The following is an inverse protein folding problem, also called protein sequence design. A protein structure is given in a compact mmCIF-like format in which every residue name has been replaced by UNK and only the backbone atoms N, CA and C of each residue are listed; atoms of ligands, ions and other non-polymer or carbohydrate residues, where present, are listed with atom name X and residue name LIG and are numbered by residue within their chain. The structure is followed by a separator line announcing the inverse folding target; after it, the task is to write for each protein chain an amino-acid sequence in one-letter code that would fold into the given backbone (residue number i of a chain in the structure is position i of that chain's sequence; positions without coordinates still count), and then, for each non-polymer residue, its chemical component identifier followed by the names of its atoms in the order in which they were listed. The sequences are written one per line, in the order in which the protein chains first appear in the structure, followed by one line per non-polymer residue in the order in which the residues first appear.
data_IF_922438112528
#
_entry.id   IF_922438112528
#
_cell.length_a   1.000
_cell.length_b   1.000
_cell.length_c   1.000
_cell.angle_alpha   90.00
_cell.angle_beta   90.00
_cell.angle_gamma   90.00
#
_symmetry.space_group_name_H-M   'P 1'
#
loop_
_entity.id
_entity.type
_entity.pdbx_description
1 polymer ?
#
# COMPACT_ATOMS: atom_id res chain seq x y z
N UNK A 1 40.22 42.46 -8.80
CA UNK A 1 40.70 41.39 -9.40
C UNK A 1 38.66 40.74 -9.42
N UNK A 2 37.96 40.46 -10.35
CA UNK A 2 36.27 40.22 -9.94
C UNK A 2 36.20 39.17 -10.70
N UNK A 3 36.37 37.77 -9.91
CA UNK A 3 36.01 37.22 -10.76
C UNK A 3 34.35 36.53 -10.93
N UNK A 4 33.95 36.69 -12.67
CA UNK A 4 32.43 36.81 -12.47
C UNK A 4 31.78 35.21 -12.10
N UNK A 5 30.36 35.86 -11.41
CA UNK A 5 29.96 34.68 -11.02
C UNK A 5 29.55 33.74 -12.13
N UNK A 6 30.02 33.99 -13.35
CA UNK A 6 29.47 32.77 -14.64
C UNK A 6 30.24 31.37 -14.48
N UNK A 7 31.64 31.62 -14.08
CA UNK A 7 32.73 30.31 -13.26
C UNK A 7 32.20 29.48 -12.57
N UNK A 8 31.09 29.46 -11.54
CA UNK A 8 30.91 28.67 -11.01
C UNK A 8 29.69 27.65 -11.36
N UNK A 9 29.13 27.77 -12.02
CA UNK A 9 28.11 26.95 -13.04
C UNK A 9 28.69 25.44 -13.89
N UNK A 10 29.85 25.04 -13.04
CA UNK A 10 29.99 23.49 -13.74
C UNK A 10 28.65 22.84 -13.37
N UNK A 11 27.76 22.33 -14.44
CA UNK A 11 26.48 21.53 -14.16
C UNK A 11 27.18 20.31 -13.58
N UNK A 12 27.93 20.67 -12.40
CA UNK A 12 27.85 19.05 -11.73
C UNK A 12 26.34 18.49 -11.40
N UNK A 13 26.17 17.61 -12.07
CA UNK A 13 24.89 16.91 -11.60
C UNK A 13 25.28 16.29 -10.31
N UNK A 14 24.44 17.43 -9.20
CA UNK A 14 24.66 16.84 -7.74
C UNK A 14 24.02 15.65 -7.91
N UNK A 15 24.59 14.47 -7.60
CA UNK A 15 23.85 13.14 -7.39
C UNK A 15 23.40 13.86 -5.75
N UNK A 16 21.85 13.48 -5.89
CA UNK A 16 21.22 13.89 -4.49
C UNK A 16 21.17 12.64 -3.80
N UNK A 17 21.89 11.75 -3.86
CA UNK A 17 21.80 10.12 -3.32
C UNK A 17 20.44 9.44 -3.42
N UNK A 18 19.33 9.99 -4.32
CA UNK A 18 17.96 9.77 -4.22
C UNK A 18 18.31 7.95 -4.09
N UNK A 19 18.97 7.53 -4.81
CA UNK A 19 18.84 5.56 -5.46
C UNK A 19 19.20 5.47 -4.36
N UNK A 20 20.61 5.45 -4.21
CA UNK A 20 21.20 4.93 -2.27
C UNK A 20 20.51 4.83 -1.12
N UNK A 21 19.16 6.42 -0.86
CA UNK A 21 18.69 6.49 0.12
C UNK A 21 17.19 5.49 -0.31
N UNK A 22 16.14 5.81 -1.46
CA UNK A 22 15.43 4.54 -1.47
C UNK A 22 15.49 2.62 -1.42
N UNK A 23 16.88 2.69 -1.60
CA UNK A 23 17.90 1.39 -1.41
C UNK A 23 17.64 1.18 -0.22
N UNK A 24 17.98 2.38 0.21
CA UNK A 24 18.17 2.16 1.83
C UNK A 24 16.90 1.82 2.67
N UNK A 25 16.08 2.56 2.45
CA UNK A 25 14.97 2.38 3.45
C UNK A 25 13.80 1.89 2.82
N UNK A 26 13.70 0.74 1.36
CA UNK A 26 12.98 0.55 1.02
C UNK A 26 12.97 -0.95 2.06
N UNK A 27 13.69 -2.12 2.29
CA UNK A 27 13.43 -2.76 3.44
C UNK A 27 12.39 -2.42 4.71
N UNK A 28 12.21 -1.17 4.88
CA UNK A 28 11.41 -0.32 5.99
C UNK A 28 10.54 -0.02 5.98
N UNK A 29 10.08 0.28 4.50
CA UNK A 29 8.82 1.09 4.22
C UNK A 29 7.59 0.81 4.50
N UNK A 30 7.60 -0.90 4.97
CA UNK A 30 6.27 -1.45 5.05
C UNK A 30 6.37 -1.12 6.37
N UNK A 31 6.94 -1.53 7.59
CA UNK A 31 7.04 -1.34 8.88
C UNK A 31 6.66 0.43 8.98
N UNK A 32 7.30 1.28 8.47
CA UNK A 32 6.89 2.43 9.13
C UNK A 32 5.60 2.95 8.36
N UNK A 33 4.88 2.48 7.44
CA UNK A 33 3.44 3.05 6.88
C UNK A 33 2.86 2.43 7.85
N UNK A 34 2.95 0.72 8.19
CA UNK A 34 2.62 0.15 9.40
C UNK A 34 2.26 0.71 10.61
N UNK A 35 3.24 1.37 11.21
CA UNK A 35 3.14 2.06 12.83
C UNK A 35 2.73 3.26 12.27
N UNK A 36 2.92 3.96 11.13
CA UNK A 36 2.14 5.66 10.63
C UNK A 36 0.77 4.83 11.29
N UNK A 37 0.19 4.27 10.10
CA UNK A 37 -1.62 4.53 10.36
C UNK A 37 -2.20 3.60 11.16
N UNK A 38 -0.95 2.92 12.77
CA UNK A 38 -1.56 2.80 14.00
C UNK A 38 -1.32 3.95 14.95
N UNK A 39 -0.84 4.57 13.90
CA UNK A 39 -0.85 6.08 14.89
C UNK A 39 -2.48 6.72 14.69
N UNK A 40 -3.69 6.12 13.72
CA UNK A 40 -4.84 6.06 13.61
C UNK A 40 -4.85 7.90 13.45
N UNK A 41 -4.10 8.27 12.66
CA UNK A 41 -4.43 9.89 11.98
C UNK A 41 -4.24 9.94 11.01
N UNK A 42 -5.52 9.58 9.89
CA UNK A 42 -6.13 9.77 8.53
C UNK A 42 -5.20 10.84 7.90
N UNK A 43 -5.38 12.00 8.64
CA UNK A 43 -4.96 12.76 7.71
C UNK A 43 -3.28 12.79 7.46
N UNK A 44 -2.66 12.58 8.26
CA UNK A 44 -1.13 12.29 8.10
C UNK A 44 -1.00 11.21 6.95
N UNK A 45 -1.52 10.23 7.50
CA UNK A 45 -1.09 9.17 7.18
C UNK A 45 -1.04 8.90 5.39
N UNK A 46 -2.54 9.66 4.98
CA UNK A 46 -2.81 10.31 3.62
C UNK A 46 -1.81 10.90 2.74
N UNK A 47 -1.79 12.02 3.66
CA UNK A 47 -0.65 12.94 3.46
C UNK A 47 0.85 12.25 2.78
N UNK A 48 1.32 11.29 4.11
CA UNK A 48 2.24 10.63 3.74
C UNK A 48 2.41 10.14 2.48
N UNK A 49 1.29 9.33 2.23
CA UNK A 49 1.08 7.75 1.48
C UNK A 49 1.05 8.86 -0.12
N UNK A 50 -0.01 9.81 0.07
CA UNK A 50 0.05 10.80 -1.43
C UNK A 50 1.78 11.35 -1.99
N UNK A 51 2.06 11.68 -0.80
CA UNK A 51 3.43 12.27 -1.08
C UNK A 51 4.51 10.99 -1.82
N UNK A 52 4.53 9.80 -0.96
CA UNK A 52 5.48 9.01 -1.39
C UNK A 52 4.78 8.68 -3.05
N UNK A 53 3.76 8.68 -3.31
CA UNK A 53 3.17 8.36 -4.54
C UNK A 53 3.18 9.29 -5.30
N UNK A 54 3.91 10.08 -5.24
CA UNK A 54 4.42 11.85 -6.57
C UNK A 54 5.03 10.52 -7.41
N UNK A 55 5.98 9.39 -6.62
CA UNK A 55 7.32 9.31 -7.24
C UNK A 55 6.24 7.44 -7.94
N UNK A 56 4.96 7.59 -7.89
CA UNK A 56 4.28 6.50 -8.87
C UNK A 56 3.74 5.41 -7.66
N UNK A 57 2.73 5.24 -7.86
CA UNK A 57 1.54 4.45 -6.95
C UNK A 57 1.85 2.76 -7.45
N UNK A 58 2.08 2.36 -6.33
CA UNK A 58 1.79 1.15 -6.69
C UNK A 58 1.52 0.04 -5.19
N UNK A 59 1.44 -1.58 -5.58
CA UNK A 59 0.75 -2.38 -4.69
C UNK A 59 0.82 -1.99 -3.14
N UNK A 60 1.73 -1.93 -2.55
CA UNK A 60 1.82 -1.68 -1.11
C UNK A 60 1.45 -0.09 -0.92
N UNK A 61 1.41 0.76 -1.45
CA UNK A 61 0.84 2.21 -1.13
C UNK A 61 -0.46 2.26 -1.18
N UNK A 62 -0.97 1.73 -2.44
CA UNK A 62 -2.69 1.46 -2.39
C UNK A 62 -3.04 0.14 -1.38
N UNK A 63 -2.51 -0.13 -0.72
CA UNK A 63 -2.45 -1.23 0.65
C UNK A 63 -2.89 -0.07 2.39
N UNK A 64 -2.16 0.57 1.76
CA UNK A 64 -2.24 1.66 2.94
C UNK A 64 -3.12 2.04 3.15
N UNK A 65 -3.44 2.97 1.81
CA UNK A 65 -4.74 3.81 1.99
C UNK A 65 -5.69 3.41 2.06
N UNK A 66 -5.94 1.89 1.62
CA UNK A 66 -7.29 1.38 1.76
C UNK A 66 -7.14 0.85 3.53
N UNK A 67 -6.03 1.20 4.35
CA UNK A 67 -6.18 0.64 5.47
C UNK A 67 -6.69 1.99 6.31
N UNK A 68 -6.09 3.02 5.73
CA UNK A 68 -6.48 3.85 6.40
C UNK A 68 -7.99 4.13 6.23
N UNK A 69 -8.52 3.82 5.13
CA UNK A 69 -10.06 4.05 5.03
C UNK A 69 -11.10 3.33 5.79
N UNK A 70 -10.26 1.98 5.42
CA UNK A 70 -10.76 0.87 6.76
C UNK A 70 -11.05 1.36 8.59
N UNK A 71 -9.71 1.77 8.50
CA UNK A 71 -9.61 2.15 10.13
C UNK A 71 -10.67 3.44 10.63
N UNK A 72 -11.02 4.25 9.47
CA UNK A 72 -11.26 6.00 9.89
C UNK A 72 -12.47 5.51 9.92
N UNK A 73 -13.53 4.63 8.98
CA UNK A 73 -14.64 4.02 9.13
C UNK A 73 -15.95 5.13 8.70
N UNK A 74 -15.75 5.87 8.17
CA UNK A 74 -16.72 6.72 7.87
C UNK A 74 -17.95 6.22 7.25
N UNK A 75 -18.58 6.95 6.91
CA UNK A 75 -19.55 6.58 5.65
C UNK A 75 -18.90 6.90 4.10
N UNK A 76 -19.12 5.70 3.77
CA UNK A 76 -18.38 5.84 2.29
C UNK A 76 -16.67 5.27 2.03
N UNK A 77 -16.41 5.29 3.74
CA UNK A 77 -14.87 4.72 3.64
C UNK A 77 -14.60 2.84 3.08
N UNK A 78 -15.82 2.28 3.59
CA UNK A 78 -15.85 1.09 3.23
C UNK A 78 -15.59 0.60 1.52
N UNK A 79 -16.25 1.58 0.73
CA UNK A 79 -16.41 1.84 -0.82
C UNK A 79 -15.01 2.07 -0.77
N UNK A 80 -14.65 3.37 -0.56
CA UNK A 80 -13.24 3.84 -0.54
C UNK A 80 -12.00 2.44 -0.66
N UNK A 81 -11.93 1.97 0.83
CA UNK A 81 -10.96 0.74 0.93
C UNK A 81 -10.82 0.11 0.03
N UNK A 82 -12.65 -0.89 -0.61
CA UNK A 82 -12.37 -1.92 -1.27
C UNK A 82 -12.01 -1.62 -2.53
N UNK A 83 -12.31 -0.21 -2.70
CA UNK A 83 -11.81 0.28 -4.66
C UNK A 83 -9.99 0.40 -4.29
N UNK A 84 -9.23 0.78 -3.02
CA UNK A 84 -8.03 0.94 -2.93
C UNK A 84 -7.37 -0.45 -3.46
N UNK A 85 -8.44 -1.25 -2.20
CA UNK A 85 -7.23 -2.78 -2.17
C UNK A 85 -7.05 -3.63 -3.44
N UNK A 86 -8.49 -2.81 -4.14
CA UNK A 86 -8.43 -3.77 -5.79
C UNK A 86 -7.50 -2.94 -6.51
N UNK A 87 -7.52 -1.63 -6.35
CA UNK A 87 -6.07 -1.45 -6.73
C UNK A 87 -4.78 -1.57 -6.66
N UNK A 88 -4.65 -2.23 -5.25
CA UNK A 88 -3.52 -2.66 -4.76
C UNK A 88 -2.77 -3.83 -5.52
N UNK A 89 -4.16 -4.75 -5.39
CA UNK A 89 -3.78 -6.16 -6.29
C UNK A 89 -3.49 -6.43 -7.70
N UNK A 90 -3.87 -5.44 -7.83
CA UNK A 90 -3.67 -4.87 -9.69
C UNK A 90 -1.43 -4.81 -9.62
N UNK A 91 -1.14 -4.60 -8.66
CA UNK A 91 0.35 -4.45 -8.75
C UNK A 91 1.10 -5.47 -8.17
N UNK A 92 2.07 -6.18 -8.72
CA UNK A 92 3.02 -6.93 -8.63
C UNK A 92 3.01 -6.86 -6.94
N UNK A 93 3.49 -5.96 -6.53
CA UNK A 93 4.32 -5.64 -5.18
C UNK A 93 3.50 -5.90 -3.86
N UNK A 94 1.54 -6.31 -4.15
CA UNK A 94 0.62 -5.98 -3.45
C UNK A 94 1.40 -7.07 -2.36
N UNK A 95 1.28 -6.59 -0.92
CA UNK A 95 1.20 -7.77 0.18
C UNK A 95 0.07 -8.33 -0.04
N UNK A 96 -0.11 -9.43 0.73
CA UNK A 96 -0.93 -10.86 0.79
C UNK A 96 -2.18 -10.58 0.92
N UNK A 97 -2.10 -9.37 2.44
CA UNK A 97 -3.54 -9.06 3.31
C UNK A 97 -3.97 -8.19 2.25
N UNK A 98 -3.91 -7.66 0.73
CA UNK A 98 -4.53 -6.93 0.30
C UNK A 98 -5.53 -7.79 -0.51
N UNK A 99 -4.92 -9.06 -0.91
CA UNK A 99 -6.03 -10.52 -1.50
C UNK A 99 -6.78 -10.43 -0.41
N UNK A 100 -6.84 -11.05 0.38
CA UNK A 100 -7.34 -10.98 1.58
C UNK A 100 -8.72 -10.12 2.09
N UNK A 101 -8.25 -8.66 2.25
CA UNK A 101 -9.23 -7.51 2.59
C UNK A 101 -10.00 -7.47 1.27
N UNK A 102 -9.64 -7.43 -0.19
CA UNK A 102 -10.40 -7.55 -1.45
C UNK A 102 -10.99 -8.49 -1.41
N UNK A 103 -11.22 -9.70 -0.90
CA UNK A 103 -11.79 -10.66 -1.07
C UNK A 103 -12.72 -11.13 -0.14
N UNK A 104 -12.92 -10.38 1.33
CA UNK A 104 -13.67 -10.10 2.35
C UNK A 104 -14.83 -8.71 1.55
N UNK A 105 -14.32 -7.63 0.91
CA UNK A 105 -15.20 -6.90 0.37
C UNK A 105 -15.67 -7.14 -0.87
N UNK A 106 -15.45 -7.79 -1.45
CA UNK A 106 -15.97 -8.57 -2.58
C UNK A 106 -17.52 -9.54 -1.90
N UNK A 107 -17.15 -9.99 -0.93
CA UNK A 107 -17.80 -11.20 -0.25
C UNK A 107 -19.16 -10.17 0.06
N UNK A 108 -18.97 -9.26 0.86
CA UNK A 108 -19.69 -8.19 1.32
C UNK A 108 -20.19 -7.72 0.55
N UNK A 109 -19.86 -7.05 -1.08
CA UNK A 109 -20.76 -6.86 -2.23
C UNK A 109 -21.45 -7.53 -2.68
N UNK A 110 -21.67 -8.93 -2.42
CA UNK A 110 -22.28 -10.01 -2.99
C UNK A 110 -21.47 -10.63 -4.31
N UNK A 111 -20.88 -9.93 -4.54
CA UNK A 111 -19.92 -10.66 -5.71
C UNK A 111 -19.08 -11.95 -5.29
N UNK A 112 -19.77 -13.03 -4.87
CA UNK A 112 -19.12 -14.29 -4.42
C UNK A 112 -17.77 -14.89 -5.06
N UNK A 113 -18.46 -15.44 -6.15
CA UNK A 113 -17.04 -16.11 -6.98
C UNK A 113 -15.73 -15.37 -7.09
N UNK A 114 -15.54 -13.77 -7.30
CA UNK A 114 -14.52 -13.22 -7.06
C UNK A 114 -14.01 -13.13 -5.98
N UNK A 115 -14.73 -13.09 -4.84
CA UNK A 115 -14.69 -12.84 -3.23
C UNK A 115 -13.35 -14.05 -3.44
N UNK A 116 -14.30 -15.13 -3.57
CA UNK A 116 -13.55 -16.52 -3.11
C UNK A 116 -12.09 -16.73 -3.98
N UNK A 117 -12.25 -16.02 -5.19
CA UNK A 117 -10.65 -16.47 -5.87
C UNK A 117 -9.89 -15.39 -5.49
N UNK A 118 -10.28 -14.62 -4.89
CA UNK A 118 -9.65 -13.86 -4.13
C UNK A 118 -8.89 -13.99 -3.22
N UNK A 119 -9.61 -14.76 -2.05
CA UNK A 119 -9.22 -15.55 -1.30
C UNK A 119 -8.38 -16.74 -1.08
N UNK A 120 -9.05 -17.55 -2.39
CA UNK A 120 -7.87 -18.49 -2.70
C UNK A 120 -6.28 -18.02 -3.15
N UNK A 121 -6.60 -16.75 -3.74
CA UNK A 121 -5.10 -16.35 -3.73
C UNK A 121 -4.36 -15.73 -2.65
N UNK A 122 -5.02 -15.20 -1.62
CA UNK A 122 -4.74 -15.03 -0.40
C UNK A 122 -4.13 -16.51 0.11
N UNK A 123 -4.69 -17.35 0.36
CA UNK A 123 -4.52 -18.56 0.61
C UNK A 123 -3.39 -19.05 -0.06
N UNK A 124 -2.49 -19.09 -1.38
CA UNK A 124 -1.79 -19.51 -2.17
C UNK A 124 -0.40 -18.72 -1.83
N UNK A 125 -0.12 -17.08 -1.49
CA UNK A 125 0.62 -16.33 -0.96
C UNK A 125 1.08 -16.43 0.41
N UNK A 126 0.01 -17.18 1.50
CA UNK A 126 0.15 -16.76 2.84
C UNK A 126 -0.05 -18.33 3.42
N UNK A 127 0.16 -19.23 3.10
CA UNK A 127 -0.83 -20.56 3.46
C UNK A 127 -0.56 -20.69 4.83
N UNK A 128 0.23 -20.37 5.31
CA UNK A 128 0.80 -20.52 6.57
C UNK A 128 0.44 -19.24 7.80
N UNK A 129 -0.13 -18.28 7.28
CA UNK A 129 -0.56 -16.71 7.79
C UNK A 129 -1.48 -17.31 8.99
N UNK A 130 -1.31 -16.62 10.21
CA UNK A 130 -2.12 -16.80 11.49
C UNK A 130 -3.62 -17.32 11.17
N UNK A 131 -4.27 -16.17 10.41
CA UNK A 131 -5.75 -15.97 9.51
C UNK A 131 -5.89 -17.41 8.54
N UNK A 132 -4.93 -17.91 8.02
CA UNK A 132 -5.60 -19.13 7.20
C UNK A 132 -6.28 -19.79 7.21
N UNK A 133 -6.25 -20.70 8.43
CA UNK A 133 -7.67 -21.55 8.92
C UNK A 133 -8.82 -21.43 9.07
N UNK A 134 -9.29 -19.40 9.41
CA UNK A 134 -10.59 -18.85 8.90
C UNK A 134 -10.57 -18.22 7.55
N UNK A 135 -9.69 -18.04 7.08
CA UNK A 135 -9.95 -17.78 5.56
C UNK A 135 -10.55 -19.29 4.71
N UNK A 136 -9.94 -20.44 5.07
CA UNK A 136 -10.01 -21.73 4.67
C UNK A 136 -11.70 -21.78 4.63
N UNK A 137 -11.89 -22.22 6.78
CA UNK A 137 -13.42 -22.21 6.30
C UNK A 137 -14.42 -20.76 6.06
N UNK A 138 -14.06 -19.87 5.65
CA UNK A 138 -14.98 -19.09 5.14
C UNK A 138 -15.24 -19.74 3.33
N UNK A 139 -14.23 -20.26 2.38
CA UNK A 139 -14.53 -20.79 1.51
C UNK A 139 -14.71 -22.05 1.22
N UNK A 140 -15.13 -22.72 2.66
CA UNK A 140 -15.40 -23.86 2.33
C UNK A 140 -17.16 -24.00 2.82
N UNK A 141 -17.73 -22.56 3.25
CA UNK A 141 -19.33 -22.43 3.47
C UNK A 141 -19.69 -21.87 1.94
#
# INVERSE_FOLDING_TARGET
MRASAAELTSARTVDRGRERYLRAIGPHRKTFLDDQVKLNDPGASLFLINTLARDGWNGLLHYYEAEVWRLRGRRGDDAAAANAYAAAIAFPDAPPEAWRAHGYALLRSGRREEGRAALGRYLALAPTAPDAAMVRHTLSQ
#
